data_IF_512626008211
#
_entry.id   IF_512626008211
#
_cell.length_a   1.000
_cell.length_b   1.000
_cell.length_c   1.000
_cell.angle_alpha   90.00
_cell.angle_beta   90.00
_cell.angle_gamma   90.00
#
_symmetry.space_group_name_H-M   'P 1'
#
loop_
_entity.id
_entity.type
_entity.pdbx_description
1 polymer ?
#
# COMPACT_ATOMS: atom_id res chain seq x y z
N UNK A 1 8.71 -17.70 2.44
CA UNK A 1 8.19 -17.69 1.61
C UNK A 1 7.03 -18.47 1.80
N UNK A 2 6.13 -17.17 1.20
CA UNK A 2 4.57 -17.43 1.92
C UNK A 2 3.49 -17.07 0.53
N UNK A 3 2.95 -17.68 -0.34
CA UNK A 3 2.54 -17.63 -1.51
C UNK A 3 1.33 -16.49 -1.27
N UNK A 4 1.54 -15.51 -2.22
CA UNK A 4 0.38 -14.33 -2.53
C UNK A 4 -0.73 -15.44 -3.07
N UNK A 5 -1.58 -15.08 -2.58
CA UNK A 5 -2.57 -16.48 -3.27
C UNK A 5 -3.35 -15.15 -4.20
N UNK A 6 -3.39 -16.04 -5.47
CA UNK A 6 -4.36 -15.44 -5.95
C UNK A 6 -5.91 -15.03 -6.18
N UNK A 7 -5.94 -13.68 -6.96
CA UNK A 7 -6.97 -13.09 -7.14
C UNK A 7 -8.28 -13.78 -6.59
N UNK A 8 -8.75 -13.90 -5.77
CA UNK A 8 -10.09 -13.96 -5.25
C UNK A 8 -11.07 -12.85 -5.83
N UNK A 9 -11.96 -13.10 -6.61
CA UNK A 9 -13.03 -12.42 -7.67
C UNK A 9 -13.58 -11.68 -6.02
N UNK A 10 -13.95 -10.42 -6.83
CA UNK A 10 -14.89 -9.15 -6.18
C UNK A 10 -16.08 -9.80 -5.83
N UNK A 11 -16.59 -10.81 -4.73
CA UNK A 11 -17.56 -11.57 -4.08
C UNK A 11 -17.52 -10.84 -2.64
N UNK A 12 -18.36 -10.16 -2.78
CA UNK A 12 -19.27 -9.75 -0.93
C UNK A 12 -18.90 -11.11 -0.46
N UNK A 13 -18.00 -11.61 0.20
CA UNK A 13 -17.89 -12.33 1.05
C UNK A 13 -18.47 -11.92 2.07
N UNK A 14 -19.37 -12.38 2.63
CA UNK A 14 -20.44 -11.87 4.03
C UNK A 14 -19.35 -11.82 4.87
N UNK A 15 -18.77 -10.24 5.07
CA UNK A 15 -18.28 -9.58 6.30
C UNK A 15 -18.94 -9.83 7.45
N UNK A 16 -18.68 -10.65 8.56
CA UNK A 16 -19.46 -10.03 9.76
C UNK A 16 -19.11 -8.96 9.71
N UNK A 17 -20.61 -7.97 9.58
CA UNK A 17 -20.32 -6.66 9.48
C UNK A 17 -19.90 -6.33 10.97
N UNK A 18 -18.71 -5.62 10.23
CA UNK A 18 -17.80 -4.70 11.64
C UNK A 18 -19.31 -4.13 12.36
N UNK A 19 -19.21 -4.33 13.80
CA UNK A 19 -19.93 -3.81 14.42
C UNK A 19 -19.42 -2.12 14.83
N UNK A 20 -20.59 -0.98 15.53
CA UNK A 20 -19.57 -0.08 15.64
C UNK A 20 -18.34 0.45 16.49
N UNK A 21 -18.22 -0.52 17.45
CA UNK A 21 -17.66 -0.16 18.40
C UNK A 21 -15.91 -0.92 17.59
N UNK A 22 -15.81 -1.82 16.84
CA UNK A 22 -15.11 -2.25 15.59
C UNK A 22 -14.55 -1.17 14.73
N UNK A 23 -15.36 -0.47 14.20
CA UNK A 23 -15.31 0.57 13.53
C UNK A 23 -14.71 1.73 14.17
N UNK A 24 -15.21 1.96 15.47
CA UNK A 24 -14.81 3.07 16.08
C UNK A 24 -12.97 2.29 16.38
N UNK A 25 -12.95 1.35 16.78
CA UNK A 25 -11.74 0.58 17.02
C UNK A 25 -10.41 0.96 16.10
N UNK A 26 -10.97 0.88 14.83
CA UNK A 26 -9.70 0.57 13.68
C UNK A 26 -9.64 1.98 13.46
N UNK A 27 -10.74 2.82 13.66
CA UNK A 27 -10.62 4.43 13.29
C UNK A 27 -9.21 4.86 14.00
N UNK A 28 -9.54 4.86 15.33
CA UNK A 28 -8.32 4.96 16.54
C UNK A 28 -7.10 4.46 15.92
N UNK A 29 -6.72 3.08 15.90
CA UNK A 29 -5.37 2.65 15.24
C UNK A 29 -5.46 3.05 14.13
N UNK A 30 -6.02 3.94 12.84
CA UNK A 30 -5.56 4.16 12.06
C UNK A 30 -4.98 5.31 11.98
N UNK A 31 -5.37 6.20 13.37
CA UNK A 31 -4.48 7.79 13.11
C UNK A 31 -3.49 7.30 14.24
N UNK A 32 -3.40 6.01 15.03
CA UNK A 32 -2.35 6.27 15.84
C UNK A 32 -2.19 4.44 16.66
N UNK A 33 -1.26 4.01 15.82
CA UNK A 33 -1.32 2.40 15.94
C UNK A 33 -0.27 2.60 17.48
N UNK A 34 -0.30 3.28 17.74
CA UNK A 34 0.66 2.58 19.25
C UNK A 34 0.20 2.76 20.58
N UNK A 35 -1.27 3.11 20.11
CA UNK A 35 -2.35 2.68 21.27
C UNK A 35 -2.38 1.46 22.11
N UNK A 36 -2.32 1.40 23.21
CA UNK A 36 -2.69 0.46 24.41
C UNK A 36 -3.79 -0.51 24.33
N UNK A 37 -4.37 -1.50 24.81
CA UNK A 37 -5.50 -1.67 25.12
C UNK A 37 -6.35 -0.93 26.50
N UNK A 38 -5.59 -0.43 27.06
CA UNK A 38 -6.31 0.81 27.99
C UNK A 38 -6.57 2.19 27.22
N UNK A 39 -5.35 2.58 26.38
CA UNK A 39 -6.13 3.37 25.63
C UNK A 39 -7.25 3.51 24.77
N UNK A 40 -7.63 2.28 24.54
CA UNK A 40 -8.85 1.70 23.18
C UNK A 40 -9.54 1.27 24.28
N UNK A 41 -9.34 1.26 25.57
CA UNK A 41 -10.97 1.01 26.70
C UNK A 41 -11.35 2.50 27.17
N UNK A 42 -10.42 3.26 27.34
CA UNK A 42 -10.81 4.34 27.99
C UNK A 42 -11.73 5.47 26.73
N UNK A 43 -11.21 5.23 25.23
CA UNK A 43 -11.87 5.87 24.31
C UNK A 43 -13.08 4.97 23.88
N UNK A 44 -13.21 4.01 23.85
CA UNK A 44 -14.49 3.44 23.09
C UNK A 44 -15.40 2.81 24.51
N UNK A 45 -14.79 3.26 25.48
CA UNK A 45 -15.76 2.84 27.07
C UNK A 45 -16.12 1.28 27.07
N UNK A 46 -14.76 0.79 26.67
CA UNK A 46 -14.73 -0.71 27.02
C UNK A 46 -13.68 -1.25 28.33
N UNK A 47 -13.50 -2.05 29.03
CA UNK A 47 -13.01 -2.71 29.49
C UNK A 47 -11.67 -3.09 28.81
N UNK A 48 -10.05 -2.70 29.59
CA UNK A 48 -8.85 -2.97 28.56
C UNK A 48 -8.73 -4.31 28.06
N UNK A 49 -9.29 -5.46 28.32
CA UNK A 49 -9.50 -7.24 28.22
C UNK A 49 -10.06 -6.81 26.92
N UNK A 50 -11.38 -6.13 27.11
CA UNK A 50 -12.24 -6.47 26.20
C UNK A 50 -11.87 -5.49 24.48
N UNK A 51 -11.44 -4.34 24.80
CA UNK A 51 -10.52 -3.73 23.76
C UNK A 51 -9.52 -4.77 23.15
N UNK A 52 -8.56 -5.32 24.01
CA UNK A 52 -7.32 -6.26 23.32
C UNK A 52 -7.95 -7.00 22.86
N UNK A 53 -9.02 -8.09 23.12
CA UNK A 53 -9.89 -8.82 22.74
C UNK A 53 -10.42 -8.79 21.11
N UNK A 54 -11.10 -7.47 20.78
CA UNK A 54 -11.49 -6.89 19.66
C UNK A 54 -10.05 -6.68 18.42
N UNK A 55 -9.09 -6.50 18.93
CA UNK A 55 -8.49 -5.79 18.31
C UNK A 55 -7.69 -6.76 17.69
N UNK A 56 -7.39 -7.99 18.61
CA UNK A 56 -6.65 -9.36 18.46
C UNK A 56 -7.77 -10.10 17.03
N UNK A 57 -8.95 -10.18 17.61
CA UNK A 57 -9.85 -10.63 16.50
C UNK A 57 -9.98 -9.87 15.06
N UNK A 58 -9.81 -8.55 15.04
CA UNK A 58 -9.85 -8.12 13.74
C UNK A 58 -8.30 -8.64 13.23
N UNK A 59 -7.15 -8.53 13.58
CA UNK A 59 -6.29 -9.34 13.45
C UNK A 59 -6.00 -10.41 13.03
N UNK A 60 -6.49 -11.61 13.47
CA UNK A 60 -6.57 -12.47 13.36
C UNK A 60 -7.90 -13.07 11.82
N UNK A 61 -8.61 -12.08 11.69
CA UNK A 61 -9.80 -12.20 10.83
C UNK A 61 -9.19 -11.11 9.23
N UNK A 62 -7.93 -10.92 9.38
CA UNK A 62 -6.86 -9.99 8.83
C UNK A 62 -8.06 -8.84 8.20
N UNK A 63 -8.72 -8.56 9.24
CA UNK A 63 -8.99 -6.80 8.86
C UNK A 63 -8.12 -5.85 8.96
N UNK A 64 -7.14 -6.12 10.26
CA UNK A 64 -6.05 -5.41 10.14
C UNK A 64 -4.94 -6.47 9.94
N UNK A 65 -3.98 -5.80 8.89
CA UNK A 65 -3.38 -6.59 8.10
C UNK A 65 -1.85 -6.32 8.36
N UNK A 66 -1.83 -5.59 9.74
CA UNK A 66 -0.39 -4.76 9.92
C UNK A 66 -0.27 -3.54 10.41
N UNK A 67 0.75 -2.88 11.10
CA UNK A 67 0.89 -1.83 12.13
C UNK A 67 2.83 -1.20 10.88
N UNK A 68 2.81 0.18 10.76
CA UNK A 68 3.62 0.48 9.93
C UNK A 68 4.06 1.87 10.34
N UNK A 69 5.65 1.84 10.84
CA UNK A 69 5.88 3.39 10.77
C UNK A 69 5.71 4.23 10.14
N UNK A 70 5.54 5.40 10.02
CA UNK A 70 6.02 6.85 8.93
C UNK A 70 6.83 7.30 8.85
N UNK A 71 7.73 7.27 7.90
CA UNK A 71 8.78 8.00 8.31
C UNK A 71 9.06 9.26 6.98
N UNK A 72 9.27 10.17 7.66
CA UNK A 72 9.76 11.44 6.82
C UNK A 72 10.74 11.07 6.07
N UNK A 73 10.50 10.84 4.52
CA UNK A 73 11.64 10.53 3.22
C UNK A 73 13.00 11.59 3.21
N UNK A 74 12.81 13.24 3.38
CA UNK A 74 13.57 13.77 3.54
C UNK A 74 14.55 13.34 4.60
N UNK A 75 13.93 13.16 5.53
CA UNK A 75 15.16 12.81 6.73
C UNK A 75 15.73 11.21 6.75
N UNK A 76 15.24 10.54 5.50
CA UNK A 76 16.39 9.31 5.06
C UNK A 76 16.64 9.85 4.14
N UNK A 77 16.90 10.83 3.11
CA UNK A 77 17.81 11.26 1.75
C UNK A 77 17.04 11.05 0.76
N UNK A 78 15.52 10.82 1.09
CA UNK A 78 14.76 10.41 -0.01
C UNK A 78 14.27 12.19 -0.59
N UNK A 79 14.78 12.58 -2.21
CA UNK A 79 13.89 13.62 -2.41
C UNK A 79 13.15 13.62 -3.39
N UNK A 80 12.67 12.98 -4.34
CA UNK A 80 12.06 13.13 -5.20
C UNK A 80 10.97 11.66 -5.29
N UNK A 81 9.88 12.05 -5.07
CA UNK A 81 8.74 11.02 -5.49
C UNK A 81 8.38 11.15 -6.26
N UNK A 82 8.21 9.98 -7.47
CA UNK A 82 7.21 9.71 -8.69
C UNK A 82 6.19 9.02 -8.42
N UNK A 83 5.46 8.92 -9.65
CA UNK A 83 4.52 8.14 -10.06
C UNK A 83 5.40 7.85 -11.36
N UNK A 84 5.04 6.48 -12.04
CA UNK A 84 5.79 5.62 -13.07
C UNK A 84 4.21 5.21 -13.81
N UNK A 85 3.94 5.32 -15.10
CA UNK A 85 2.84 4.62 -15.73
C UNK A 85 4.01 3.23 -16.68
N UNK A 86 3.69 2.47 -16.41
CA UNK A 86 4.36 1.08 -17.57
C UNK A 86 3.82 0.60 -18.33
N UNK A 87 3.38 0.41 -19.46
CA UNK A 87 3.03 -0.17 -20.92
C UNK A 87 3.84 -1.19 -21.42
N UNK A 88 2.91 -2.68 -21.00
CA UNK A 88 3.40 -3.61 -21.46
C UNK A 88 3.57 -3.87 -22.86
N UNK A 89 4.66 -4.36 -23.42
CA UNK A 89 5.11 -4.85 -24.91
C UNK A 89 3.93 -6.12 -25.77
N UNK A 90 3.91 -7.09 -24.46
CA UNK A 90 3.18 -7.73 -24.33
C UNK A 90 2.37 -8.47 -23.53
N UNK A 91 0.92 -8.24 -23.77
CA UNK A 91 0.15 -8.95 -22.54
C UNK A 91 0.45 -10.45 -22.17
N UNK A 92 1.36 -11.20 -21.65
CA UNK A 92 1.52 -12.54 -21.69
C UNK A 92 1.62 -12.33 -19.73
N UNK A 93 1.44 -13.48 -19.45
CA UNK A 93 1.28 -13.67 -17.96
C UNK A 93 2.79 -14.21 -17.66
N UNK A 94 3.89 -14.40 -17.80
CA UNK A 94 5.60 -14.62 -17.92
C UNK A 94 5.70 -13.11 -18.05
N UNK A 95 5.17 -12.51 -18.91
CA UNK A 95 5.66 -10.78 -18.79
C UNK A 95 5.38 -9.99 -17.47
N UNK A 96 4.51 -10.32 -17.45
CA UNK A 96 3.62 -9.78 -16.28
C UNK A 96 4.66 -10.41 -15.10
N UNK A 97 4.40 -11.38 -14.64
CA UNK A 97 5.39 -12.41 -13.50
C UNK A 97 6.82 -11.64 -13.68
N UNK A 98 7.54 -11.48 -14.57
CA UNK A 98 8.69 -11.38 -14.60
C UNK A 98 8.82 -9.51 -13.90
N UNK A 99 8.00 -8.76 -14.72
CA UNK A 99 7.70 -7.56 -14.74
C UNK A 99 7.58 -7.26 -13.12
N UNK A 100 6.61 -7.63 -12.22
CA UNK A 100 6.64 -7.99 -10.63
C UNK A 100 7.73 -8.58 -10.21
N UNK A 101 8.56 -9.31 -10.48
CA UNK A 101 10.07 -9.82 -10.20
C UNK A 101 10.79 -8.45 -9.53
N UNK A 102 10.65 -7.54 -10.89
CA UNK A 102 11.34 -5.82 -10.81
C UNK A 102 10.71 -5.51 -9.72
N UNK A 103 9.67 -5.11 -9.94
CA UNK A 103 9.42 -4.47 -8.42
C UNK A 103 9.65 -4.98 -7.78
N UNK A 104 9.73 -6.31 -7.05
CA UNK A 104 9.86 -6.53 -5.57
C UNK A 104 11.69 -6.65 -5.37
N UNK A 105 12.00 -6.30 -6.40
CA UNK A 105 13.42 -6.40 -6.04
C UNK A 105 14.14 -4.96 -6.32
N UNK A 106 13.44 -3.82 -6.28
CA UNK A 106 13.85 -2.40 -6.37
C UNK A 106 13.19 -1.86 -5.15
N UNK A 107 14.07 -1.83 -4.59
CA UNK A 107 13.98 -0.62 -3.13
C UNK A 107 12.86 0.27 -3.09
N UNK A 108 13.61 1.39 -4.47
CA UNK A 108 13.17 2.54 -4.80
C UNK A 108 11.77 2.39 -4.88
N UNK A 109 11.06 1.39 -5.55
CA UNK A 109 9.43 1.19 -6.14
C UNK A 109 8.48 0.06 -4.82
N UNK A 110 8.13 1.61 -3.96
CA UNK A 110 7.49 1.11 -2.30
C UNK A 110 5.96 0.77 -2.82
N UNK A 111 5.24 0.94 -4.20
CA UNK A 111 3.96 0.54 -4.67
C UNK A 111 3.80 0.37 -5.64
N UNK A 112 3.00 -0.75 -6.18
CA UNK A 112 2.99 -1.13 -7.26
C UNK A 112 1.19 -1.74 -7.52
N UNK A 113 0.92 -1.09 -8.88
CA UNK A 113 -0.95 -1.50 -8.89
C UNK A 113 -0.85 -1.74 -10.40
N UNK A 114 -1.56 -2.89 -10.63
CA UNK A 114 -2.31 -3.14 -12.43
C UNK A 114 -3.04 -1.93 -12.13
N UNK A 115 -3.51 -1.12 -13.69
CA UNK A 115 -4.27 -0.72 -14.11
C UNK A 115 -5.63 -1.25 -15.14
N UNK A 116 -6.67 -0.50 -14.88
CA UNK A 116 -7.37 -0.58 -16.42
C UNK A 116 -7.05 0.57 -16.91
N UNK A 117 -6.99 0.45 -18.32
CA UNK A 117 -6.80 2.25 -19.48
C UNK A 117 -5.82 1.94 -20.08
N UNK A 118 -4.93 2.94 -20.54
CA UNK A 118 -3.66 2.92 -21.63
C UNK A 118 -2.66 2.92 -20.49
N UNK A 119 -2.45 2.43 -19.64
CA UNK A 119 -1.40 1.94 -18.89
C UNK A 119 -1.61 0.72 -18.01
N UNK A 120 -0.77 -0.10 -18.26
CA UNK A 120 -0.61 -1.59 -17.93
C UNK A 120 -0.73 -1.61 -16.08
N UNK A 121 0.34 -0.69 -15.70
CA UNK A 121 0.88 -0.64 -14.45
C UNK A 121 0.92 0.57 -14.12
N UNK A 122 1.07 0.78 -12.76
CA UNK A 122 1.63 2.10 -11.67
C UNK A 122 2.48 2.36 -10.52
N UNK A 123 3.41 2.52 -10.58
CA UNK A 123 4.17 2.65 -9.34
C UNK A 123 4.45 3.49 -9.03
N UNK A 124 4.81 3.87 -7.69
CA UNK A 124 5.12 4.37 -6.80
C UNK A 124 6.14 4.63 -6.12
N UNK A 125 7.18 5.93 -6.73
CA UNK A 125 8.92 5.43 -6.60
C UNK A 125 9.39 6.32 -5.22
N UNK A 126 10.27 6.43 -4.65
CA UNK A 126 10.83 7.36 -3.96
C UNK A 126 12.43 7.17 -4.37
N UNK A 127 13.35 7.94 -4.74
CA UNK A 127 14.21 8.10 -4.98
C UNK A 127 15.03 9.36 -4.47
N UNK A 128 16.21 9.01 -4.03
CA UNK A 128 17.27 10.54 -3.59
C UNK A 128 17.24 11.81 -4.44
N UNK A 129 17.33 11.75 -5.97
CA UNK A 129 17.44 12.85 -6.33
C UNK A 129 16.60 12.71 -7.93
N UNK A 130 16.70 13.47 -8.48
CA UNK A 130 16.41 13.45 -9.99
C UNK A 130 17.28 12.69 -11.21
N UNK A 131 18.91 12.00 -10.56
CA UNK A 131 19.40 11.39 -11.24
C UNK A 131 19.22 9.91 -10.67
N UNK A 132 18.84 9.93 -9.62
CA UNK A 132 18.76 8.11 -9.28
C UNK A 132 17.42 7.70 -9.53
N UNK A 133 16.33 8.85 -10.08
CA UNK A 133 15.37 8.61 -10.78
C UNK A 133 15.24 7.93 -12.47
N UNK A 134 16.31 8.98 -13.15
CA UNK A 134 16.59 8.59 -14.27
C UNK A 134 17.43 7.66 -14.65
N UNK A 135 17.92 6.97 -13.30
CA UNK A 135 18.25 5.24 -13.09
C UNK A 135 17.94 4.46 -13.50
N UNK A 136 16.81 4.74 -12.06
CA UNK A 136 15.60 3.70 -12.20
C UNK A 136 15.36 3.18 -13.52
N UNK A 137 14.62 4.22 -14.31
CA UNK A 137 14.03 4.99 -15.61
C UNK A 137 14.97 3.54 -16.57
N UNK A 138 16.06 4.49 -16.79
CA UNK A 138 17.04 4.06 -17.77
C UNK A 138 17.42 2.24 -18.01
N UNK A 139 17.72 2.11 -16.46
CA UNK A 139 18.67 1.10 -16.40
C UNK A 139 17.94 0.07 -16.25
N UNK A 140 16.96 0.12 -15.64
CA UNK A 140 15.52 -0.88 -14.92
C UNK A 140 14.49 -1.00 -15.45
N UNK A 141 13.93 0.14 -15.83
CA UNK A 141 11.99 0.12 -16.13
C UNK A 141 12.28 -0.29 -17.71
N UNK A 142 13.30 0.88 -18.61
CA UNK A 142 12.91 0.71 -20.14
C UNK A 142 13.74 -0.68 -20.72
N UNK A 143 15.18 -1.03 -19.99
CA UNK A 143 15.45 -2.32 -20.53
C UNK A 143 14.50 -3.56 -20.36
N UNK A 144 13.71 -3.37 -19.62
CA UNK A 144 13.06 -4.61 -19.63
C UNK A 144 12.31 -4.91 -20.23
N UNK A 145 12.53 -6.65 -21.22
CA UNK A 145 11.82 -6.65 -22.43
C UNK A 145 10.54 -7.14 -22.47
N UNK A 146 10.35 -7.04 -21.42
CA UNK A 146 8.34 -7.32 -21.15
C UNK A 146 7.41 -5.58 -21.27
N UNK A 147 8.74 -4.17 -21.26
CA UNK A 147 8.18 -2.84 -21.18
C UNK A 147 8.53 -2.04 -22.35
N UNK A 148 7.36 -1.82 -23.02
CA UNK A 148 6.62 -0.57 -24.00
C UNK A 148 7.29 0.38 -24.02
N UNK A 149 6.36 1.10 -23.03
CA UNK A 149 6.85 2.48 -22.69
C UNK A 149 6.94 2.31 -21.01
N UNK A 150 7.73 3.76 -21.00
CA UNK A 150 7.56 4.44 -19.13
C UNK A 150 7.05 5.38 -19.44
N UNK A 151 6.49 6.51 -18.76
CA UNK A 151 5.63 7.63 -18.40
C UNK A 151 5.87 8.03 -16.78
N UNK A 152 6.98 9.18 -16.81
CA UNK A 152 7.28 9.48 -15.15
C UNK A 152 6.55 10.77 -15.15
N UNK A 153 6.19 11.07 -13.62
CA UNK A 153 5.36 12.13 -13.42
C UNK A 153 5.68 12.32 -11.99
N UNK A 154 6.67 13.49 -11.85
CA UNK A 154 6.92 14.22 -10.39
C UNK A 154 6.25 14.89 -9.48
N UNK A 155 5.89 14.45 -8.75
CA UNK A 155 5.09 14.80 -7.28
C UNK A 155 5.52 16.36 -6.86
N UNK A 156 5.30 17.23 -7.53
CA UNK A 156 5.63 19.02 -6.95
C UNK A 156 5.43 19.29 -5.61
N UNK A 157 4.24 18.93 -5.28
CA UNK A 157 3.67 19.19 -4.10
C UNK A 157 2.33 18.11 -3.47
N UNK A 158 2.60 17.57 -2.31
CA UNK A 158 1.91 16.51 -1.46
C UNK A 158 0.27 17.58 -0.99
N UNK A 159 -0.43 17.48 -1.96
CA UNK A 159 -2.09 18.34 -1.22
C UNK A 159 -2.81 17.78 -0.17
N UNK A 160 -2.47 16.26 0.10
CA UNK A 160 -3.33 15.69 1.13
C UNK A 160 -2.50 14.83 1.24
N UNK A 161 -1.66 14.14 2.23
CA UNK A 161 -0.92 12.99 2.90
C UNK A 161 -1.95 12.06 2.65
N UNK A 162 -1.44 10.60 3.23
CA UNK A 162 -2.05 9.40 2.86
C UNK A 162 -2.94 9.44 4.17
N UNK A 163 -4.85 9.43 3.99
CA UNK A 163 -5.30 9.65 5.08
C UNK A 163 -6.15 7.99 5.39
N UNK A 164 -6.68 8.13 6.80
CA UNK A 164 -7.24 6.95 7.30
C UNK A 164 -8.29 6.58 5.91
N UNK A 165 -8.43 4.82 5.88
CA UNK A 165 -9.82 4.66 5.56
C UNK A 165 -11.14 5.04 5.61
N UNK A 166 -11.77 5.54 4.83
CA UNK A 166 -13.54 5.88 5.36
C UNK A 166 -13.81 4.28 5.61
N UNK A 167 -14.58 4.28 7.03
CA UNK A 167 -15.08 3.33 7.31
C UNK A 167 -16.54 3.73 7.28
N UNK A 168 -17.54 2.23 6.89
CA UNK A 168 -19.08 2.44 7.03
C UNK A 168 -19.51 2.86 8.46
N UNK A 169 -20.48 3.82 8.07
CA UNK A 169 -20.84 3.93 9.73
C UNK A 169 -21.81 2.88 9.41
N UNK A 170 -21.43 2.02 11.31
CA UNK A 170 -22.06 0.80 11.69
C UNK A 170 -23.52 1.26 12.01
#
# INVERSE_FOLDING_TARGET
>A
MREIGAQKGWIMQKTDMLDATDSRLLAALQRDATLTAQDLGERLNLSPSQAARRRQRLEQEAVITGYRATVAPDRIGLGVEAFIHVVMAAHSEENARDFRRLCDTRAEIVGAWTLTGEADFLLRVWCADLTALSRLVQQALLPHPAVARVQSQIVLDRVKPDAPLPLAPG
#
